data_IF_439025828113
#
_entry.id   IF_439025828113
#
_cell.length_a   1.000
_cell.length_b   1.000
_cell.length_c   1.000
_cell.angle_alpha   90.00
_cell.angle_beta   90.00
_cell.angle_gamma   90.00
#
_symmetry.space_group_name_H-M   'P 1'
#
loop_
_entity.id
_entity.type
_entity.pdbx_description
1 polymer ?
#
# COMPACT_ATOMS: atom_id res chain seq x y z
N UNK A 1 -12.56 -12.53 -6.20
CA UNK A 1 -12.57 -11.93 -6.88
C UNK A 1 -14.26 -10.80 -6.25
N UNK A 2 -14.66 -10.01 -6.14
CA UNK A 2 -15.13 -9.54 -4.79
C UNK A 2 -16.29 -8.52 -5.71
N UNK A 3 -16.26 -7.96 -7.40
CA UNK A 3 -16.72 -7.47 -8.29
C UNK A 3 -18.05 -7.77 -8.01
N UNK A 4 -18.79 -6.41 -7.89
CA UNK A 4 -20.39 -6.51 -8.02
C UNK A 4 -20.69 -6.87 -9.49
N UNK A 5 -22.06 -7.52 -9.56
CA UNK A 5 -22.36 -7.54 -10.94
C UNK A 5 -22.83 -6.29 -11.31
N UNK A 6 -22.23 -5.45 -12.59
CA UNK A 6 -22.92 -4.17 -12.76
C UNK A 6 -24.40 -4.05 -13.33
N UNK A 7 -24.81 -5.18 -14.14
CA UNK A 7 -26.23 -4.88 -13.81
C UNK A 7 -27.15 -4.98 -13.15
N UNK A 8 -25.99 -4.92 -11.50
CA UNK A 8 -27.52 -3.82 -10.59
C UNK A 8 -27.16 -2.66 -10.46
N UNK A 9 -26.44 -1.81 -10.83
CA UNK A 9 -26.29 -0.42 -11.32
C UNK A 9 -27.59 -0.09 -11.95
N UNK A 10 -28.30 0.94 -11.50
CA UNK A 10 -29.39 2.16 -12.56
C UNK A 10 -28.64 2.53 -13.29
N UNK A 11 -27.73 2.29 -13.98
CA UNK A 11 -27.20 3.27 -15.04
C UNK A 11 -27.93 3.51 -15.94
N UNK A 12 -28.78 4.77 -16.57
CA UNK A 12 -29.80 5.07 -17.89
C UNK A 12 -29.09 4.43 -19.13
N UNK A 13 -28.61 3.79 -19.44
CA UNK A 13 -28.20 3.01 -20.45
C UNK A 13 -29.28 2.50 -21.59
N UNK A 14 -29.44 3.14 -23.15
CA UNK A 14 -30.83 2.92 -23.43
C UNK A 14 -30.55 1.43 -23.87
N UNK A 15 -29.63 0.85 -23.97
CA UNK A 15 -29.45 -0.13 -24.23
C UNK A 15 -28.62 -1.43 -23.47
N UNK A 16 -28.74 -2.18 -22.34
CA UNK A 16 -27.72 -2.97 -21.77
C UNK A 16 -27.10 -4.64 -22.25
N UNK A 17 -27.62 -4.69 -23.51
CA UNK A 17 -27.18 -5.12 -24.49
C UNK A 17 -25.60 -5.22 -24.89
N UNK A 18 -25.24 -6.61 -24.24
CA UNK A 18 -23.81 -6.72 -24.54
C UNK A 18 -22.73 -7.10 -22.97
N UNK A 19 -23.09 -7.21 -22.17
CA UNK A 19 -22.85 -7.09 -20.53
C UNK A 19 -22.89 -8.57 -20.45
N UNK A 20 -21.79 -9.66 -20.41
CA UNK A 20 -21.13 -10.74 -20.17
C UNK A 20 -20.56 -11.09 -18.65
N UNK A 21 -21.94 -11.67 -17.75
CA UNK A 21 -20.91 -11.93 -16.58
C UNK A 21 -20.07 -13.08 -16.65
N UNK A 22 -18.60 -12.80 -16.39
CA UNK A 22 -17.86 -13.84 -16.78
C UNK A 22 -17.44 -15.00 -15.89
N UNK A 23 -18.04 -14.51 -14.80
CA UNK A 23 -18.05 -15.43 -13.73
C UNK A 23 -18.94 -15.99 -12.50
N UNK A 24 -20.24 -16.15 -13.69
CA UNK A 24 -21.78 -16.72 -13.37
C UNK A 24 -22.07 -17.47 -12.41
N UNK A 25 -20.93 -18.61 -12.26
CA UNK A 25 -20.85 -19.64 -10.71
C UNK A 25 -20.03 -18.92 -9.80
N UNK A 26 -19.95 -17.58 -9.47
CA UNK A 26 -18.68 -17.14 -8.74
C UNK A 26 -18.70 -17.98 -7.21
N UNK A 27 -19.96 -18.71 -6.82
CA UNK A 27 -20.08 -18.79 -5.10
C UNK A 27 -19.48 -20.57 -5.65
N UNK A 28 -19.73 -21.38 -6.67
CA UNK A 28 -19.48 -22.43 -6.86
C UNK A 28 -17.94 -22.72 -6.77
N UNK A 29 -17.22 -21.54 -7.32
CA UNK A 29 -15.42 -21.27 -7.65
C UNK A 29 -15.18 -20.74 -6.12
N UNK A 30 -15.84 -19.91 -5.55
CA UNK A 30 -15.56 -19.55 -4.25
C UNK A 30 -15.11 -20.62 -2.94
N UNK A 31 -16.23 -21.57 -2.95
CA UNK A 31 -16.46 -22.47 -2.70
C UNK A 31 -15.41 -23.81 -2.90
N UNK A 32 -14.67 -23.78 -3.69
CA UNK A 32 -13.33 -24.50 -4.08
C UNK A 32 -12.27 -24.44 -2.77
N UNK A 33 -11.50 -25.85 -2.52
CA UNK A 33 -10.80 -25.77 -1.45
C UNK A 33 -9.65 -25.06 -1.19
N UNK A 34 -9.32 -24.52 -2.78
CA UNK A 34 -8.28 -23.60 -2.93
C UNK A 34 -8.56 -21.94 -2.83
N UNK A 35 -9.70 -21.63 -2.20
CA UNK A 35 -10.24 -20.48 -1.35
C UNK A 35 -10.76 -20.74 -0.35
N UNK A 36 -11.58 -21.89 -0.14
CA UNK A 36 -12.52 -21.59 0.89
C UNK A 36 -11.75 -22.52 2.03
N UNK A 37 -11.40 -22.23 3.39
CA UNK A 37 -10.66 -22.97 4.11
C UNK A 37 -9.77 -22.99 3.86
N UNK A 38 -8.68 -22.04 3.01
CA UNK A 38 -7.92 -22.01 2.76
C UNK A 38 -6.63 -20.85 4.11
N UNK A 39 -7.95 -20.35 4.60
CA UNK A 39 -7.18 -19.38 6.24
C UNK A 39 -9.08 -19.55 7.08
N UNK A 40 -8.83 -19.46 8.18
CA UNK A 40 -9.34 -19.55 9.07
C UNK A 40 -9.44 -17.79 9.70
N UNK A 41 -10.57 -17.48 9.31
CA UNK A 41 -10.72 -15.68 10.58
C UNK A 41 -11.13 -15.97 11.72
N UNK A 42 -10.21 -15.28 12.58
CA UNK A 42 -10.55 -15.09 14.02
C UNK A 42 -11.49 -13.96 14.16
N UNK A 43 -12.35 -13.80 15.63
CA UNK A 43 -12.94 -12.47 16.00
C UNK A 43 -12.87 -12.70 17.64
N UNK A 44 -11.90 -13.13 17.57
CA UNK A 44 -11.17 -12.93 19.62
C UNK A 44 -11.09 -11.64 19.66
N UNK A 45 -10.72 -10.79 18.88
CA UNK A 45 -10.46 -9.17 19.07
C UNK A 45 -11.34 -7.91 18.42
N UNK A 46 -12.17 -8.93 17.06
CA UNK A 46 -12.92 -7.61 17.04
C UNK A 46 -13.97 -7.41 17.47
N UNK A 47 -14.54 -7.00 18.62
CA UNK A 47 -15.61 -6.03 19.24
C UNK A 47 -14.91 -5.04 20.08
N UNK A 48 -14.02 -5.36 20.65
CA UNK A 48 -13.22 -4.24 21.41
C UNK A 48 -12.41 -3.94 21.26
N UNK A 49 -12.05 -2.82 21.75
CA UNK A 49 -10.37 -1.92 20.98
C UNK A 49 -9.32 -3.23 21.98
N UNK A 50 -8.30 -2.82 21.08
CA UNK A 50 -6.93 -3.06 21.68
C UNK A 50 -6.04 -2.26 21.57
N UNK A 51 -5.02 -2.37 23.05
CA UNK A 51 -4.54 -1.72 22.94
C UNK A 51 -2.64 -2.09 22.51
N UNK A 52 -1.70 -1.20 21.82
CA UNK A 52 -0.16 -2.00 21.38
C UNK A 52 0.13 -2.73 22.59
N UNK A 53 0.20 -2.91 23.40
CA UNK A 53 0.97 -3.62 24.19
C UNK A 53 0.30 -5.13 23.95
N UNK A 54 -1.20 -5.10 24.38
CA UNK A 54 -1.49 -6.49 24.26
C UNK A 54 -1.83 -6.83 23.32
N UNK A 55 -2.18 -6.58 21.90
CA UNK A 55 -1.52 -6.52 20.63
C UNK A 55 -0.72 -6.82 20.31
N UNK A 56 0.62 -6.58 20.53
CA UNK A 56 1.80 -7.05 20.44
C UNK A 56 2.00 -8.37 21.39
N UNK A 57 1.37 -8.70 22.39
CA UNK A 57 1.32 -10.19 23.29
C UNK A 57 1.36 -10.81 22.72
N UNK A 58 -0.47 -11.07 22.18
CA UNK A 58 -1.50 -11.49 21.45
C UNK A 58 -0.60 -11.88 19.79
N UNK A 59 -0.06 -11.42 19.32
CA UNK A 59 0.70 -11.52 18.35
C UNK A 59 1.54 -12.55 18.10
N UNK A 60 2.67 -11.93 18.96
CA UNK A 60 3.79 -12.89 20.07
C UNK A 60 3.37 -14.19 20.50
N UNK A 61 2.38 -14.60 21.24
CA UNK A 61 1.95 -15.40 21.56
C UNK A 61 0.96 -16.58 20.84
N UNK A 62 0.50 -15.80 19.23
CA UNK A 62 -0.35 -16.68 18.61
C UNK A 62 0.68 -17.27 17.55
N UNK A 63 2.01 -16.44 17.49
CA UNK A 63 3.12 -17.06 16.44
C UNK A 63 3.43 -17.96 16.76
N UNK A 64 4.09 -17.75 18.57
CA UNK A 64 4.66 -19.05 19.43
C UNK A 64 3.79 -20.51 18.97
N UNK A 65 2.56 -19.83 19.42
CA UNK A 65 1.56 -21.03 19.07
C UNK A 65 1.82 -21.61 17.82
N UNK A 66 1.51 -21.12 16.79
CA UNK A 66 1.63 -21.59 15.25
C UNK A 66 2.63 -22.39 14.82
N UNK A 67 3.74 -21.67 15.74
CA UNK A 67 5.59 -22.57 15.38
C UNK A 67 5.54 -23.76 16.03
N UNK A 68 5.16 -24.00 17.22
CA UNK A 68 5.23 -25.29 18.05
C UNK A 68 4.26 -26.07 17.63
N UNK A 69 3.23 -25.92 16.73
CA UNK A 69 2.12 -26.67 16.57
C UNK A 69 2.72 -27.93 15.94
N UNK A 70 1.97 -29.21 15.91
CA UNK A 70 2.67 -30.57 15.76
C UNK A 70 2.74 -30.66 13.87
N UNK A 71 3.64 -30.92 13.14
CA UNK A 71 3.33 -30.89 11.59
C UNK A 71 3.89 -29.25 11.44
N UNK A 72 4.24 -28.48 11.48
CA UNK A 72 5.18 -27.43 11.15
C UNK A 72 6.45 -27.65 10.87
N UNK A 73 7.11 -26.51 10.32
CA UNK A 73 8.52 -26.15 10.58
C UNK A 73 9.10 -25.97 11.41
N UNK A 74 8.57 -25.35 12.62
CA UNK A 74 9.53 -25.18 14.25
C UNK A 74 9.79 -23.64 13.98
N UNK A 75 9.08 -22.78 12.35
CA UNK A 75 9.55 -21.52 12.30
C UNK A 75 8.00 -20.63 11.64
N UNK A 76 7.51 -19.47 11.89
CA UNK A 76 6.36 -18.67 10.89
C UNK A 76 6.90 -17.38 10.66
N UNK A 77 5.92 -17.33 9.62
CA UNK A 77 6.06 -16.21 8.77
C UNK A 77 4.67 -15.32 9.45
N UNK A 78 4.97 -14.41 9.82
CA UNK A 78 3.58 -13.29 10.40
C UNK A 78 3.47 -12.42 9.85
N UNK A 79 2.18 -11.70 9.41
CA UNK A 79 2.27 -10.67 8.46
C UNK A 79 0.94 -9.87 9.52
N UNK A 80 1.20 -8.42 9.96
CA UNK A 80 -0.06 -7.91 10.87
C UNK A 80 0.23 -6.40 9.94
N UNK A 81 -1.16 -5.60 9.60
CA UNK A 81 -1.28 -4.46 8.84
C UNK A 81 -2.44 -3.68 9.53
N UNK A 82 -1.72 -2.63 9.43
CA UNK A 82 -2.46 -1.53 10.30
C UNK A 82 -3.08 -0.61 8.73
N UNK A 83 -3.51 0.34 9.73
CA UNK A 83 -4.41 1.27 8.97
C UNK A 83 -3.76 2.68 8.45
N UNK A 84 -3.24 3.00 9.48
CA UNK A 84 -2.00 4.33 9.50
C UNK A 84 -1.02 3.70 9.47
N UNK A 85 -0.05 4.97 8.87
CA UNK A 85 1.43 4.45 8.99
C UNK A 85 2.26 4.56 10.25
N UNK A 86 1.45 5.47 11.07
CA UNK A 86 2.10 5.92 12.55
C UNK A 86 1.88 4.59 12.97
N UNK A 87 0.92 3.79 13.40
CA UNK A 87 0.30 2.70 14.09
C UNK A 87 1.20 1.69 13.68
N UNK A 88 1.25 1.61 12.38
CA UNK A 88 2.44 0.71 11.74
C UNK A 88 3.86 0.90 12.33
N UNK A 89 4.40 2.21 12.61
CA UNK A 89 5.91 2.63 12.74
C UNK A 89 5.96 2.32 14.44
N UNK A 90 4.67 2.54 14.99
CA UNK A 90 5.05 2.24 16.63
C UNK A 90 5.16 1.01 16.96
N UNK A 91 4.06 0.11 16.34
CA UNK A 91 4.30 -0.93 16.75
C UNK A 91 6.19 -1.76 16.16
N UNK A 92 6.27 -1.58 15.06
CA UNK A 92 7.66 -1.67 15.08
C UNK A 92 8.13 -1.62 15.79
N UNK A 93 8.77 -0.35 16.01
CA UNK A 93 9.43 0.20 17.36
C UNK A 93 9.47 -0.52 18.67
N UNK A 94 7.76 -0.60 18.63
CA UNK A 94 7.46 -1.62 20.18
C UNK A 94 8.35 -2.99 20.14
N UNK A 95 7.99 -3.40 18.89
CA UNK A 95 8.38 -5.19 18.97
C UNK A 95 10.15 -5.33 18.95
N UNK A 96 10.73 -4.34 18.64
CA UNK A 96 12.09 -3.63 18.56
C UNK A 96 12.21 -4.06 19.97
N UNK A 97 11.47 -3.33 20.76
CA UNK A 97 12.45 -3.18 22.36
C UNK A 97 11.73 -4.81 23.15
N UNK A 98 11.21 -5.44 22.55
CA UNK A 98 10.37 -6.80 23.11
C UNK A 98 11.68 -7.58 22.65
N UNK A 99 11.58 -8.79 23.61
CA UNK A 99 12.77 -10.13 23.70
C UNK A 99 12.82 -10.99 22.36
N UNK A 100 13.50 -11.13 21.56
CA UNK A 100 13.72 -11.70 19.64
C UNK A 100 13.14 -12.69 19.65
N UNK A 101 12.05 -13.02 19.22
CA UNK A 101 11.30 -13.85 18.86
C UNK A 101 11.39 -14.23 17.77
N UNK A 102 11.39 -12.80 16.72
CA UNK A 102 11.35 -13.11 14.99
C UNK A 102 12.77 -12.52 14.54
N UNK A 103 13.33 -13.60 14.02
CA UNK A 103 14.74 -13.09 13.29
C UNK A 103 14.94 -12.32 12.51
N UNK A 104 13.75 -11.58 12.22
CA UNK A 104 13.95 -10.64 11.30
C UNK A 104 12.42 -9.94 11.55
N UNK A 105 12.44 -8.54 11.24
CA UNK A 105 11.35 -7.68 11.32
C UNK A 105 11.10 -6.92 10.34
N UNK A 106 10.36 -6.55 9.23
CA UNK A 106 10.26 -6.06 8.35
C UNK A 106 9.24 -4.78 8.75
N UNK A 107 8.81 -3.63 7.93
CA UNK A 107 8.54 -2.97 8.39
C UNK A 107 8.23 -2.03 6.55
N UNK A 108 6.86 -2.70 5.60
CA UNK A 108 6.66 -1.97 4.22
C UNK A 108 5.31 -1.12 4.45
N UNK A 109 5.80 0.17 4.42
CA UNK A 109 4.52 0.89 4.52
C UNK A 109 4.98 2.02 3.29
N UNK A 110 3.61 3.03 2.62
CA UNK A 110 3.34 3.83 1.60
C UNK A 110 4.91 5.00 1.53
N UNK A 111 5.76 5.27 2.73
CA UNK A 111 7.07 5.95 2.48
C UNK A 111 8.00 4.94 2.38
N UNK A 112 7.61 3.77 2.00
CA UNK A 112 9.48 2.96 1.91
C UNK A 112 9.41 2.87 0.80
N UNK A 113 10.98 3.36 0.03
CA UNK A 113 10.80 3.37 -1.56
C UNK A 113 11.51 2.13 -1.70
N UNK A 114 11.30 2.27 -3.33
CA UNK A 114 10.93 1.36 -3.99
C UNK A 114 11.92 0.20 -3.95
N UNK A 115 13.48 0.39 -4.05
CA UNK A 115 14.77 -0.20 -3.75
C UNK A 115 14.48 -1.17 -2.40
N UNK A 116 13.97 -0.62 -1.09
CA UNK A 116 13.82 -1.44 0.18
C UNK A 116 12.32 -2.37 0.48
N UNK A 117 11.85 -2.06 -0.78
CA UNK A 117 10.42 -2.83 -0.96
C UNK A 117 11.04 -3.62 -1.45
N UNK A 118 11.97 -4.19 -2.79
CA UNK A 118 12.23 -5.30 -3.72
C UNK A 118 12.70 -6.05 -2.21
N UNK A 119 13.84 -5.57 -1.23
CA UNK A 119 14.29 -6.31 -0.96
C UNK A 119 13.71 -6.89 0.40
N UNK A 120 12.66 -6.33 0.70
CA UNK A 120 11.60 -6.98 1.61
C UNK A 120 11.03 -8.31 0.93
N UNK A 121 10.75 -7.96 -0.26
CA UNK A 121 9.67 -9.13 -0.66
C UNK A 121 10.66 -10.20 -1.61
N UNK A 122 11.85 -9.86 -1.62
CA UNK A 122 12.67 -10.72 -2.21
C UNK A 122 13.25 -11.85 -1.00
N UNK A 123 13.53 -11.07 0.13
CA UNK A 123 13.81 -11.60 1.17
C UNK A 123 12.51 -12.86 1.65
N UNK A 124 11.14 -12.57 1.64
CA UNK A 124 9.95 -13.00 1.87
C UNK A 124 10.04 -14.18 0.96
N UNK A 125 10.23 -14.01 -0.76
CA UNK A 125 10.26 -15.15 -1.29
C UNK A 125 11.42 -16.26 -1.48
N UNK A 126 12.74 -15.63 -0.84
CA UNK A 126 13.28 -16.57 -0.79
C UNK A 126 13.27 -17.87 0.17
N UNK A 127 13.27 -18.94 -0.18
CA UNK A 127 13.15 -20.32 0.38
C UNK A 127 14.07 -20.49 1.80
N UNK A 128 15.22 -20.36 1.75
CA UNK A 128 15.94 -20.13 3.14
C UNK A 128 15.58 -18.99 4.15
N UNK A 129 14.36 -17.78 3.80
CA UNK A 129 13.43 -17.30 5.25
C UNK A 129 12.95 -18.31 5.43
N UNK A 130 12.49 -18.98 4.88
CA UNK A 130 11.55 -20.56 5.73
C UNK A 130 11.82 -20.58 6.93
N UNK A 131 13.49 -20.62 7.29
CA UNK A 131 14.37 -21.30 8.27
C UNK A 131 14.09 -20.72 9.42
N UNK A 132 13.73 -18.84 9.38
CA UNK A 132 13.55 -18.02 10.36
C UNK A 132 12.06 -17.73 10.57
N UNK A 133 12.02 -16.76 11.88
CA UNK A 133 10.34 -16.83 12.06
C UNK A 133 10.65 -15.13 11.80
N UNK A 134 9.75 -14.58 10.73
CA UNK A 134 9.50 -13.88 10.05
C UNK A 134 8.50 -12.69 10.62
N UNK A 135 8.56 -11.51 11.08
CA UNK A 135 7.35 -10.35 10.95
C UNK A 135 7.21 -9.47 9.91
N UNK A 136 5.97 -9.52 9.05
CA UNK A 136 6.09 -8.36 8.14
C UNK A 136 5.09 -7.29 8.93
N UNK A 137 5.41 -6.37 9.37
CA UNK A 137 4.32 -5.45 9.53
C UNK A 137 4.38 -4.17 7.93
N UNK A 138 3.02 -3.97 8.25
CA UNK A 138 2.54 -3.03 6.77
C UNK A 138 1.17 -2.36 6.83
N UNK A 139 1.04 -1.63 6.08
CA UNK A 139 -0.67 -0.98 5.26
C UNK A 139 -0.60 -1.55 4.38
N UNK A 140 -2.03 -1.02 3.70
CA UNK A 140 -2.76 -1.47 2.77
C UNK A 140 -1.68 -1.88 1.38
N UNK A 141 -0.73 -1.41 1.48
CA UNK A 141 0.48 -1.70 0.48
C UNK A 141 0.80 -3.14 -0.26
N UNK A 142 0.20 -3.52 0.60
CA UNK A 142 0.53 -5.39 0.62
C UNK A 142 -0.72 -6.47 0.35
N UNK A 143 -1.88 -5.84 -0.04
CA UNK A 143 -3.15 -6.22 -0.35
C UNK A 143 -3.19 -6.09 -1.85
N UNK A 144 -2.27 -5.70 -2.85
CA UNK A 144 -2.66 -5.53 -4.07
C UNK A 144 -0.95 -5.43 -4.58
N UNK A 145 -0.44 -6.41 -5.56
CA UNK A 145 0.92 -6.32 -6.44
C UNK A 145 2.13 -6.74 -5.41
N UNK A 146 1.50 -7.07 -4.35
CA UNK A 146 2.65 -8.12 -3.56
C UNK A 146 2.37 -9.82 -3.61
N UNK A 147 3.41 -10.44 -4.34
CA UNK A 147 3.47 -12.02 -4.26
C UNK A 147 4.17 -12.40 -3.04
N UNK A 148 3.52 -12.67 -2.20
CA UNK A 148 3.88 -13.37 -0.86
C UNK A 148 2.99 -14.55 0.17
N UNK A 149 3.80 -15.47 0.35
CA UNK A 149 2.77 -16.46 1.11
C UNK A 149 3.22 -16.36 2.49
N UNK A 150 2.49 -15.60 3.47
CA UNK A 150 2.77 -16.09 4.93
C UNK A 150 1.70 -17.21 5.58
N UNK A 151 2.21 -17.58 6.90
CA UNK A 151 1.44 -18.12 7.72
C UNK A 151 0.53 -17.77 8.73
N UNK A 152 0.35 -16.61 9.26
CA UNK A 152 -0.73 -16.02 10.24
C UNK A 152 -0.33 -14.53 9.52
N UNK A 153 -1.63 -14.30 9.50
CA UNK A 153 -2.26 -12.80 9.73
C UNK A 153 -2.71 -12.04 10.81
N UNK A 154 -2.91 -10.93 10.89
CA UNK A 154 -3.70 -10.08 11.67
C UNK A 154 -3.89 -8.95 11.01
N UNK A 155 -5.01 -8.69 11.23
CA UNK A 155 -5.86 -7.73 10.09
C UNK A 155 -6.52 -6.05 11.12
N UNK A 156 -6.14 -4.98 11.06
CA UNK A 156 -6.30 -4.19 11.85
C UNK A 156 -8.05 -4.01 10.72
N UNK A 157 -9.22 -3.91 11.18
CA UNK A 157 -10.62 -3.99 10.55
C UNK A 157 -10.75 -2.44 9.77
N UNK A 158 -10.27 -2.71 8.39
CA UNK A 158 -11.15 -1.51 7.64
C UNK A 158 -12.52 -1.90 7.00
N UNK A 159 -12.20 -2.25 6.09
CA UNK A 159 -13.40 -3.13 4.77
C UNK A 159 -13.46 -3.96 4.77
N UNK A 160 -14.14 -4.92 4.95
CA UNK A 160 -14.38 -6.00 4.62
C UNK A 160 -13.94 -7.50 3.36
N UNK A 161 -13.86 -5.99 2.21
CA UNK A 161 -13.01 -6.93 1.08
C UNK A 161 -11.54 -6.60 1.35
N UNK A 162 -11.21 -5.75 1.71
CA UNK A 162 -9.95 -5.13 2.23
C UNK A 162 -9.02 -6.56 3.40
N UNK A 163 -9.91 -6.81 4.26
CA UNK A 163 -9.51 -8.06 4.92
C UNK A 163 -9.41 -9.32 4.07
N UNK A 164 -10.61 -9.48 3.49
CA UNK A 164 -10.05 -10.81 2.49
C UNK A 164 -8.96 -10.53 1.53
N UNK A 165 -8.56 -9.83 1.17
CA UNK A 165 -7.44 -9.16 0.69
C UNK A 165 -6.37 -9.23 0.91
N UNK A 166 -5.96 -9.00 2.19
CA UNK A 166 -4.56 -9.67 3.42
C UNK A 166 -5.08 -11.10 3.89
N UNK A 167 -6.32 -11.83 3.92
CA UNK A 167 -6.23 -13.30 4.17
C UNK A 167 -5.42 -13.61 2.32
N UNK A 168 -5.58 -13.19 1.35
CA UNK A 168 -5.42 -13.23 0.25
C UNK A 168 -3.84 -13.92 0.46
N UNK A 169 -3.12 -12.84 1.25
CA UNK A 169 -1.37 -12.90 1.02
C UNK A 169 -1.25 -14.42 2.21
N UNK A 170 -2.05 -14.59 2.88
CA UNK A 170 -1.88 -15.84 4.12
C UNK A 170 -1.69 -17.09 3.37
N UNK A 171 -1.32 -18.43 3.46
CA UNK A 171 -1.35 -19.80 2.99
C UNK A 171 -1.73 -18.97 1.26
N UNK A 172 -1.03 -18.21 0.29
CA UNK A 172 -1.37 -17.99 -0.80
C UNK A 172 -1.49 -19.28 -2.03
N UNK A 173 -0.30 -19.87 -1.56
CA UNK A 173 -0.58 -21.13 -2.56
C UNK A 173 -1.42 -22.65 -2.28
N UNK A 174 -1.97 -22.42 -0.92
CA UNK A 174 -2.93 -23.36 -0.40
C UNK A 174 -2.52 -24.88 -0.29
N UNK A 175 -1.28 -24.45 0.50
CA UNK A 175 -0.40 -25.56 0.63
C UNK A 175 -0.18 -26.13 1.79
N UNK A 176 -0.70 -24.93 2.83
CA UNK A 176 -0.38 -25.06 4.14
C UNK A 176 -1.54 -25.48 5.19
N UNK A 177 -1.71 -25.71 6.77
CA UNK A 177 -2.60 -26.44 6.82
C UNK A 177 -2.73 -25.40 8.39
N UNK A 178 -4.19 -24.98 8.60
CA UNK A 178 -4.58 -24.25 10.09
C UNK A 178 -3.99 -22.78 10.02
N UNK A 179 -3.71 -22.24 8.91
CA UNK A 179 -3.70 -20.76 8.70
C UNK A 179 -4.71 -19.97 9.21
N UNK A 180 -4.35 -19.03 9.58
CA UNK A 180 -4.89 -18.13 10.22
C UNK A 180 -5.23 -16.59 10.39
N UNK A 181 -6.06 -15.67 10.23
CA UNK A 181 -6.42 -14.43 10.22
C UNK A 181 -7.59 -13.54 10.88
N UNK A 182 -6.44 -13.03 12.01
CA UNK A 182 -6.89 -12.58 13.32
C UNK A 182 -7.53 -10.93 13.17
N UNK A 183 -8.67 -10.72 13.10
CA UNK A 183 -9.13 -9.20 13.12
C UNK A 183 -9.23 -8.37 14.12
N UNK A 184 -8.64 -7.20 14.60
CA UNK A 184 -8.75 -6.40 15.74
C UNK A 184 -9.12 -5.38 15.35
N UNK A 185 -9.25 -4.47 16.22
CA UNK A 185 -9.51 -3.12 16.83
C UNK A 185 -8.44 -2.20 17.25
N UNK A 186 -7.60 -1.27 16.71
CA UNK A 186 -6.28 -0.73 17.19
C UNK A 186 -7.15 0.95 16.43
N UNK A 187 -7.03 0.92 14.94
CA UNK A 187 -6.75 2.11 14.48
C UNK A 187 -8.47 2.63 13.85
N UNK A 188 -9.09 3.87 14.15
CA UNK A 188 -10.25 4.34 14.00
C UNK A 188 -10.21 4.36 12.26
N UNK A 189 -10.85 3.32 11.45
CA UNK A 189 -10.89 3.63 9.59
C UNK A 189 -11.70 4.47 9.63
N UNK A 190 -12.60 4.73 10.06
CA UNK A 190 -13.34 5.81 9.46
C UNK A 190 -12.27 7.39 9.19
N UNK A 191 -11.15 7.01 9.60
CA UNK A 191 -10.27 8.54 9.35
C UNK A 191 -9.90 8.62 7.83
N UNK A 192 -9.86 7.30 7.02
CA UNK A 192 -9.59 6.36 5.55
C UNK A 192 -10.80 6.65 5.09
N UNK A 193 -11.42 5.65 5.86
CA UNK A 193 -12.77 5.13 5.06
C UNK A 193 -14.28 5.80 4.93
N UNK A 194 -14.40 6.92 5.74
CA UNK A 194 -15.34 7.10 6.23
C UNK A 194 -16.46 8.14 5.30
N UNK A 195 -15.84 8.00 3.70
CA UNK A 195 -16.96 8.46 3.35
C UNK A 195 -16.93 7.01 1.81
N UNK A 196 -16.30 5.99 2.12
CA UNK A 196 -16.48 5.01 1.16
C UNK A 196 -17.65 4.35 1.83
N UNK A 197 -18.60 4.39 0.24
CA UNK A 197 -20.07 3.64 1.04
C UNK A 197 -19.89 2.14 1.41
N UNK A 198 -18.85 1.24 1.25
CA UNK A 198 -18.56 0.25 1.67
C UNK A 198 -18.66 0.18 3.35
N UNK A 199 -17.66 0.89 3.49
CA UNK A 199 -17.67 0.93 4.91
C UNK A 199 -19.04 1.36 6.05
N UNK A 200 -19.73 2.80 5.29
CA UNK A 200 -20.50 3.29 6.08
C UNK A 200 -22.00 2.18 5.92
N UNK A 201 -22.07 1.45 4.75
CA UNK A 201 -23.14 0.38 4.68
C UNK A 201 -22.77 -0.72 5.99
N UNK A 202 -21.75 -1.19 5.83
CA UNK A 202 -21.15 -2.31 7.06
C UNK A 202 -21.12 -1.48 8.23
N UNK A 203 -20.88 -0.90 8.67
CA UNK A 203 -21.37 0.15 10.21
C UNK A 203 -22.52 0.51 10.16
N UNK A 204 -23.87 0.95 9.69
CA UNK A 204 -25.19 0.80 8.99
C UNK A 204 -26.09 -0.41 9.46
N UNK A 205 -25.69 -1.34 8.59
CA UNK A 205 -26.48 -2.35 8.34
C UNK A 205 -25.77 -3.68 8.20
N UNK A 206 -24.46 -4.00 8.60
CA UNK A 206 -24.15 -5.48 8.63
C UNK A 206 -23.58 -5.90 10.42
N UNK A 207 -24.47 -6.48 10.91
CA UNK A 207 -24.05 -7.03 12.26
C UNK A 207 -23.07 -8.14 12.25
N UNK A 208 -22.60 -8.15 13.69
CA UNK A 208 -21.15 -8.83 13.62
C UNK A 208 -20.78 -9.98 12.77
N UNK A 209 -22.19 -10.56 13.61
CA UNK A 209 -22.48 -12.27 12.59
C UNK A 209 -22.72 -12.18 11.23
N UNK A 210 -23.35 -11.14 10.33
CA UNK A 210 -23.39 -11.53 8.84
C UNK A 210 -21.53 -10.92 8.46
N UNK A 211 -21.21 -10.04 9.32
CA UNK A 211 -19.51 -9.93 9.07
C UNK A 211 -18.89 -11.35 8.75
N UNK A 212 -18.94 -11.75 10.07
CA UNK A 212 -18.18 -13.08 10.48
C UNK A 212 -18.75 -14.38 8.94
N UNK A 213 -20.07 -14.23 8.74
CA UNK A 213 -20.55 -15.00 7.62
C UNK A 213 -20.42 -14.31 5.90
N UNK A 214 -20.05 -13.47 5.74
CA UNK A 214 -19.31 -13.09 4.58
C UNK A 214 -18.15 -13.87 4.59
N UNK A 215 -16.83 -13.39 5.49
CA UNK A 215 -15.78 -13.60 5.28
C UNK A 215 -15.38 -15.13 4.89
N UNK A 216 -16.21 -15.89 5.70
CA UNK A 216 -16.53 -17.17 5.74
C UNK A 216 -16.82 -18.03 4.54
N UNK A 217 -17.93 -17.47 4.28
CA UNK A 217 -18.77 -18.08 2.79
C UNK A 217 -18.48 -17.40 1.81
N UNK A 218 -17.33 -16.70 1.72
CA UNK A 218 -17.36 -15.46 0.16
C UNK A 218 -18.00 -14.50 -0.04
N UNK A 219 -19.34 -14.28 0.16
CA UNK A 219 -20.55 -13.93 -0.03
C UNK A 219 -20.64 -12.50 0.21
N UNK A 220 -19.72 -11.83 -0.58
CA UNK A 220 -19.66 -10.53 -0.55
C UNK A 220 -20.61 -9.66 -1.59
N UNK A 221 -21.98 -10.50 -2.14
CA UNK A 221 -22.76 -10.21 -2.85
C UNK A 221 -23.91 -9.57 -2.07
N UNK A 222 -24.26 -10.21 -0.66
CA UNK A 222 -25.36 -9.36 -0.24
C UNK A 222 -24.18 -7.77 0.10
N UNK A 223 -23.57 -7.61 0.86
CA UNK A 223 -22.88 -6.13 0.98
C UNK A 223 -23.01 -5.33 -0.03
N UNK A 224 -22.69 -5.44 -1.40
CA UNK A 224 -22.70 -5.24 -2.75
C UNK A 224 -23.75 -4.43 -3.19
N UNK A 225 -25.17 -5.14 -2.97
CA UNK A 225 -26.35 -5.12 -2.94
C UNK A 225 -26.67 -3.97 -2.11
N UNK A 226 -26.42 -3.85 -0.94
CA UNK A 226 -26.91 -2.83 -0.22
C UNK A 226 -26.07 -1.21 -0.82
N UNK A 227 -24.53 -1.68 -1.03
CA UNK A 227 -23.33 -0.54 -1.58
C UNK A 227 -24.09 0.10 -2.82
N UNK A 228 -25.13 -0.85 -4.02
CA UNK A 228 -25.91 -0.38 -4.70
C UNK A 228 -26.87 0.58 -4.43
N UNK A 229 -27.74 -0.41 -4.03
CA UNK A 229 -29.11 0.67 -3.26
C UNK A 229 -28.60 2.26 -2.83
N UNK A 230 -27.86 1.88 -2.04
CA UNK A 230 -27.34 3.26 -1.33
C UNK A 230 -27.20 4.44 -2.71
N UNK A 231 -25.91 3.39 -3.22
CA UNK A 231 -25.68 4.73 -4.64
C UNK A 231 -26.71 4.79 -5.40
N UNK A 232 -27.73 3.87 -6.30
CA UNK A 232 -28.74 4.13 -7.01
C UNK A 232 -30.05 5.43 -6.04
N UNK A 233 -30.11 4.97 -4.72
CA UNK A 233 -30.46 6.03 -4.41
C UNK A 233 -30.09 7.79 -3.96
N UNK A 234 -28.89 7.74 -4.39
CA UNK A 234 -28.12 8.96 -4.12
C UNK A 234 -28.03 9.80 -5.40
N UNK A 235 -27.88 8.36 -6.33
CA UNK A 235 -28.20 9.34 -8.09
C UNK A 235 -29.55 9.26 -8.33
N UNK A 236 -30.48 8.87 -7.85
CA UNK A 236 -31.99 9.30 -8.15
C UNK A 236 -31.94 10.75 -7.67
N UNK A 237 -31.84 11.24 -6.70
CA UNK A 237 -31.43 12.45 -5.77
C UNK A 237 -31.09 13.68 -6.55
N UNK A 238 -29.85 13.26 -7.29
CA UNK A 238 -28.88 14.02 -7.33
C UNK A 238 -28.51 14.24 -9.13
N UNK A 239 -29.25 13.14 -9.82
CA UNK A 239 -28.83 12.34 -11.53
C UNK A 239 -28.80 14.09 -12.26
N UNK A 240 -30.35 14.52 -12.20
CA UNK A 240 -30.34 16.06 -13.40
C UNK A 240 -29.12 17.25 -12.83
N UNK A 241 -28.51 17.39 -11.37
CA UNK A 241 -27.95 18.07 -11.03
C UNK A 241 -26.31 17.67 -11.50
N UNK A 242 -26.33 16.20 -11.39
CA UNK A 242 -25.03 16.13 -11.22
C UNK A 242 -24.42 15.60 -12.80
N UNK A 243 -25.42 14.85 -13.62
CA UNK A 243 -25.16 14.46 -14.77
C UNK A 243 -25.47 15.11 -15.85
N UNK A 244 -26.66 15.48 -15.85
CA UNK A 244 -27.08 16.58 -17.01
C UNK A 244 -27.17 17.89 -16.99
N UNK A 245 -27.40 18.50 -15.66
CA UNK A 245 -26.58 19.89 -15.99
C UNK A 245 -25.46 20.10 -15.61
N UNK A 246 -24.60 19.87 -14.90
CA UNK A 246 -22.89 19.26 -14.78
C UNK A 246 -22.41 18.51 -16.20
N UNK A 247 -21.95 17.18 -15.59
CA UNK A 247 -21.13 16.35 -16.42
C UNK A 247 -21.44 16.51 -18.06
N UNK A 248 -22.83 16.42 -18.73
CA UNK A 248 -22.80 16.05 -20.36
C UNK A 248 -23.11 18.01 -20.61
N UNK A 249 -23.44 19.16 -19.92
CA UNK A 249 -23.18 20.32 -20.23
C UNK A 249 -21.51 20.54 -20.81
N UNK A 250 -20.54 20.16 -19.80
CA UNK A 250 -18.88 20.22 -20.00
C UNK A 250 -18.77 19.76 -21.28
N UNK A 251 -19.44 18.12 -21.53
CA UNK A 251 -18.82 17.05 -22.37
C UNK A 251 -19.91 18.36 -23.86
N UNK A 252 -20.81 18.45 -23.91
CA UNK A 252 -21.65 19.48 -24.93
C UNK A 252 -20.68 20.85 -24.93
N UNK A 253 -20.76 21.04 -24.03
CA UNK A 253 -19.44 22.72 -24.25
C UNK A 253 -18.02 22.50 -24.67
N UNK A 254 -17.87 21.33 -24.53
CA UNK A 254 -16.35 20.90 -25.04
C UNK A 254 -14.85 21.44 -24.04
N UNK A 255 -15.57 21.37 -22.91
CA UNK A 255 -14.79 22.22 -21.40
C UNK A 255 -14.31 20.75 -20.86
N UNK A 256 -13.24 20.17 -21.63
CA UNK A 256 -12.18 19.39 -21.23
C UNK A 256 -11.77 19.35 -19.84
N UNK A 257 -11.13 20.04 -19.27
CA UNK A 257 -11.08 20.69 -18.26
C UNK A 257 -11.67 20.07 -17.03
N UNK A 258 -13.22 20.86 -17.24
CA UNK A 258 -14.48 20.66 -16.49
C UNK A 258 -14.78 18.57 -16.40
N UNK A 259 -14.63 17.78 -17.61
CA UNK A 259 -14.69 16.64 -17.78
C UNK A 259 -14.18 16.08 -17.05
N UNK A 260 -12.22 16.31 -17.10
CA UNK A 260 -11.30 15.88 -16.54
C UNK A 260 -11.66 15.74 -15.17
N UNK A 261 -11.37 17.12 -14.40
CA UNK A 261 -12.09 17.18 -12.99
C UNK A 261 -12.94 16.46 -12.62
N UNK A 262 -14.19 16.16 -13.38
CA UNK A 262 -15.65 15.56 -12.89
C UNK A 262 -15.19 13.93 -13.28
N UNK A 263 -14.47 13.44 -14.38
CA UNK A 263 -14.11 12.11 -14.18
C UNK A 263 -13.15 11.47 -13.46
N UNK A 264 -12.58 12.16 -12.52
CA UNK A 264 -11.42 11.15 -11.83
C UNK A 264 -11.90 10.20 -11.11
N UNK A 265 -11.25 8.82 -10.94
CA UNK A 265 -11.38 7.83 -10.51
C UNK A 265 -11.13 7.93 -9.34
N UNK A 266 -10.21 8.82 -8.78
CA UNK A 266 -9.34 9.07 -7.63
C UNK A 266 -8.67 10.34 -7.17
N UNK A 267 -9.95 11.04 -6.48
CA UNK A 267 -9.59 12.78 -6.42
C UNK A 267 -8.52 12.74 -4.99
N UNK A 268 -7.63 11.96 -5.23
CA UNK A 268 -6.63 12.22 -3.87
C UNK A 268 -5.77 12.70 -4.80
N UNK A 269 -5.23 14.03 -4.80
CA UNK A 269 -3.93 14.90 -4.84
C UNK A 269 -3.09 13.93 -4.14
N UNK A 270 -2.16 13.34 -4.97
CA UNK A 270 -0.87 13.02 -4.37
C UNK A 270 0.15 13.65 -4.30
N UNK A 271 1.23 13.96 -3.47
CA UNK A 271 2.58 15.04 -3.77
C UNK A 271 3.76 13.98 -3.37
N UNK A 272 4.35 14.38 -5.18
CA UNK A 272 5.81 12.96 -4.70
C UNK A 272 7.00 13.98 -4.08
N UNK A 273 7.43 13.09 -2.95
CA UNK A 273 8.43 13.21 -2.23
C UNK A 273 9.49 12.46 -2.57
N UNK A 274 10.54 13.80 -2.91
CA UNK A 274 12.05 13.14 -3.17
C UNK A 274 13.23 13.10 -1.91
N UNK A 275 13.75 12.04 -1.68
CA UNK A 275 14.65 12.05 -1.13
C UNK A 275 15.91 11.81 -1.31
N UNK A 276 16.80 12.73 -1.52
CA UNK A 276 18.12 12.42 -1.81
C UNK A 276 19.22 11.50 -0.93
N UNK A 277 18.96 10.17 -0.84
CA UNK A 277 19.60 9.34 0.31
C UNK A 277 20.48 8.14 -0.74
N UNK A 278 21.80 8.10 -0.68
CA UNK A 278 22.55 7.16 -1.38
C UNK A 278 21.28 5.70 -1.20
N UNK A 279 21.25 5.35 -2.33
CA UNK A 279 20.58 4.10 -2.27
C UNK A 279 21.63 2.94 -2.96
N UNK A 280 21.58 1.86 -2.78
CA UNK A 280 22.14 0.38 -3.48
C UNK A 280 21.78 0.48 -5.07
N UNK A 281 23.23 -0.08 -5.71
CA UNK A 281 22.94 -0.41 -7.19
C UNK A 281 22.46 -1.74 -7.62
N UNK A 282 22.42 -2.66 -6.10
CA UNK A 282 21.95 -3.80 -6.26
C UNK A 282 21.67 -4.21 -5.22
N UNK A 283 20.96 -5.14 -5.05
CA UNK A 283 20.01 -5.55 -3.78
C UNK A 283 19.92 -7.20 -3.83
N UNK A 284 19.71 -8.40 -2.76
CA UNK A 284 19.68 -9.77 -3.06
C UNK A 284 18.56 -10.20 -3.17
N UNK A 285 18.51 -10.63 -4.64
CA UNK A 285 17.59 -11.20 -5.34
C UNK A 285 16.87 -12.34 -4.33
N UNK A 286 15.82 -12.97 -4.55
CA UNK A 286 15.63 -14.23 -4.05
C UNK A 286 16.01 -15.48 -3.89
N UNK A 287 17.58 -15.74 -4.75
CA UNK A 287 18.08 -16.32 -4.62
C UNK A 287 19.43 -16.65 -4.28
N UNK A 288 19.62 -17.28 -3.26
CA UNK A 288 21.06 -16.66 -2.16
C UNK A 288 22.56 -16.76 -3.57
N UNK A 289 23.07 -15.79 -2.71
CA UNK A 289 24.00 -15.49 -3.54
C UNK A 289 24.54 -14.89 -4.95
N UNK A 290 23.20 -14.51 -5.55
CA UNK A 290 22.70 -13.70 -6.68
C UNK A 290 22.16 -12.41 -6.17
N UNK A 291 22.89 -11.31 -6.88
CA UNK A 291 22.32 -9.45 -6.52
C UNK A 291 21.14 -9.75 -8.20
N UNK A 292 20.12 -8.84 -7.19
CA UNK A 292 19.27 -7.68 -8.46
C UNK A 292 19.72 -6.24 -8.73
N UNK A 293 20.03 -5.96 -9.74
CA UNK A 293 19.85 -4.88 -10.35
C UNK A 293 18.76 -4.11 -10.28
N UNK A 294 19.35 -3.01 -9.13
CA UNK A 294 18.18 -2.12 -9.39
C UNK A 294 18.11 -0.71 -10.12
N UNK A 295 19.31 -0.07 -10.89
CA UNK A 295 19.29 0.42 -11.98
C UNK A 295 19.92 -0.80 -13.38
N UNK A 296 19.17 -0.37 -14.52
CA UNK A 296 19.72 -0.68 -15.79
C UNK A 296 21.27 -0.42 -16.07
N UNK A 297 22.11 -1.16 -17.07
CA UNK A 297 23.41 -0.71 -17.59
C UNK A 297 23.06 0.76 -18.36
N UNK A 298 21.54 0.95 -19.03
CA UNK A 298 21.18 2.18 -19.81
C UNK A 298 20.90 3.16 -18.94
N UNK A 299 20.41 2.57 -17.77
CA UNK A 299 20.40 4.49 -16.38
C UNK A 299 21.86 4.88 -16.01
N UNK A 300 22.35 3.47 -15.52
CA UNK A 300 23.75 3.93 -15.12
C UNK A 300 24.57 4.65 -16.29
N UNK A 301 24.73 4.03 -17.17
CA UNK A 301 25.24 4.89 -18.31
C UNK A 301 24.91 5.86 -18.50
N UNK A 302 23.44 6.74 -18.30
CA UNK A 302 22.89 7.47 -18.86
C UNK A 302 23.51 8.67 -17.59
N UNK A 303 23.33 8.57 -16.25
CA UNK A 303 23.65 9.10 -14.87
C UNK A 303 25.49 9.15 -15.47
N UNK A 304 26.28 8.31 -15.83
CA UNK A 304 27.92 8.56 -16.31
C UNK A 304 28.01 9.60 -17.40
N UNK A 305 27.12 9.39 -18.29
CA UNK A 305 27.32 10.83 -19.05
C UNK A 305 27.59 12.06 -18.88
N UNK A 306 26.93 12.63 -17.52
CA UNK A 306 26.71 13.33 -16.94
C UNK A 306 27.28 13.58 -15.61
N UNK A 307 28.15 12.65 -15.51
CA UNK A 307 29.18 12.89 -14.53
C UNK A 307 29.03 11.85 -13.24
N UNK A 308 28.56 11.16 -12.82
CA UNK A 308 27.18 10.39 -11.79
C UNK A 308 27.91 8.78 -11.84
N UNK A 309 28.78 8.22 -10.80
CA UNK A 309 28.86 6.96 -10.92
C UNK A 309 28.74 6.97 -9.32
N UNK A 310 28.37 5.75 -9.89
CA UNK A 310 28.32 5.07 -8.26
C UNK A 310 29.32 4.93 -7.30
N UNK A 311 29.75 5.35 -6.23
CA UNK A 311 30.27 4.61 -5.46
C UNK A 311 30.45 3.57 -4.32
N UNK A 312 31.33 2.84 -4.17
CA UNK A 312 30.79 1.56 -3.17
C UNK A 312 29.88 1.00 -3.29
N UNK A 313 29.02 1.06 -4.54
CA UNK A 313 27.98 0.23 -4.39
C UNK A 313 27.13 1.17 -4.77
N UNK A 314 26.78 2.20 -3.53
CA UNK A 314 26.01 3.10 -3.56
C UNK A 314 25.59 4.14 -4.83
N UNK A 315 24.30 4.84 -4.79
CA UNK A 315 24.26 5.88 -6.31
C UNK A 315 23.97 7.10 -5.04
N UNK A 316 24.28 8.32 -4.83
CA UNK A 316 23.84 9.51 -4.33
C UNK A 316 22.79 9.92 -5.24
N UNK A 317 21.83 10.49 -3.99
CA UNK A 317 20.73 11.00 -4.54
C UNK A 317 20.50 12.72 -4.71
N UNK A 318 21.82 13.06 -3.94
CA UNK A 318 21.92 14.30 -4.35
C UNK A 318 22.57 14.70 -5.87
N UNK A 319 23.61 13.64 -6.19
CA UNK A 319 23.76 13.78 -7.59
C UNK A 319 23.13 13.41 -7.98
N UNK A 320 22.13 12.49 -8.60
CA UNK A 320 21.06 11.97 -8.95
C UNK A 320 19.97 13.30 -9.36
N UNK A 321 19.60 14.06 -8.47
CA UNK A 321 18.74 15.52 -8.42
C UNK A 321 20.02 16.62 -9.07
N UNK A 322 20.70 16.66 -8.92
CA UNK A 322 21.46 17.71 -9.64
C UNK A 322 21.51 17.21 -11.55
N UNK A 323 21.55 16.05 -11.51
CA UNK A 323 21.65 15.76 -13.17
C UNK A 323 19.77 15.96 -13.59
N UNK A 324 18.84 15.37 -12.78
CA UNK A 324 17.96 16.42 -13.22
C UNK A 324 17.90 17.52 -12.86
N UNK A 325 17.84 18.50 -12.29
CA UNK A 325 17.95 19.83 -12.31
C UNK A 325 18.62 20.22 -13.88
N UNK A 326 19.72 20.05 -14.04
CA UNK A 326 20.42 20.33 -15.58
C UNK A 326 19.34 20.01 -16.40
N UNK A 327 18.69 18.72 -16.59
CA UNK A 327 18.07 18.37 -17.62
C UNK A 327 16.98 19.35 -17.99
N UNK A 328 16.26 19.89 -16.65
CA UNK A 328 14.72 20.74 -16.76
C UNK A 328 15.77 22.13 -16.67
N UNK A 329 16.77 22.65 -16.39
CA UNK A 329 16.70 24.40 -17.01
C UNK A 329 18.28 24.00 -18.30
N UNK A 330 18.11 23.23 -18.74
CA UNK A 330 18.72 23.00 -20.18
C UNK A 330 17.93 23.82 -20.74
N UNK A 331 18.70 24.81 -22.25
CA UNK A 331 17.77 25.52 -23.17
C UNK A 331 17.34 24.47 -23.62
N UNK A 332 15.93 24.27 -24.04
CA UNK A 332 15.65 23.72 -24.93
C UNK A 332 15.79 23.87 -26.21
N UNK A 333 16.16 22.85 -27.65
CA UNK A 333 15.53 23.68 -28.80
C UNK A 333 14.25 23.84 -29.25
N UNK A 334 14.09 24.57 -30.16
CA UNK A 334 12.58 25.19 -30.40
C UNK A 334 11.37 23.72 -31.57
N UNK A 335 12.48 22.56 -31.52
CA UNK A 335 12.14 21.87 -32.16
C UNK A 335 12.16 20.29 -31.22
N UNK A 336 11.35 19.31 -31.58
CA UNK A 336 10.95 18.16 -30.92
C UNK A 336 11.98 17.37 -31.16
N UNK A 337 13.02 17.10 -29.83
CA UNK A 337 13.66 16.36 -29.67
C UNK A 337 13.55 14.43 -28.94
N UNK A 338 13.73 13.65 -30.14
CA UNK A 338 13.27 12.44 -29.48
C UNK A 338 13.98 12.00 -28.62
N UNK A 339 15.76 11.94 -28.46
CA UNK A 339 16.42 11.72 -27.58
C UNK A 339 16.40 12.68 -26.33
N UNK A 340 15.92 13.68 -26.12
CA UNK A 340 15.74 14.43 -24.84
C UNK A 340 14.71 13.59 -24.37
N UNK A 341 13.75 13.49 -24.63
CA UNK A 341 12.60 12.49 -24.57
C UNK A 341 12.78 11.52 -23.69
N UNK A 342 13.35 10.57 -24.28
CA UNK A 342 14.36 9.56 -24.06
C UNK A 342 14.92 9.51 -22.68
N UNK A 343 15.64 10.66 -22.26
CA UNK A 343 17.02 10.61 -21.83
C UNK A 343 15.74 11.65 -19.88
N UNK A 344 14.86 12.12 -20.55
CA UNK A 344 13.73 12.41 -19.22
C UNK A 344 12.97 11.22 -19.04
N UNK A 345 12.85 10.28 -19.65
CA UNK A 345 11.68 8.99 -18.92
C UNK A 345 13.05 8.16 -18.61
N UNK A 346 14.39 7.78 -19.10
CA UNK A 346 15.41 7.73 -18.20
C UNK A 346 15.08 8.10 -16.65
N UNK A 347 15.50 9.33 -16.67
CA UNK A 347 15.65 9.94 -15.33
C UNK A 347 14.56 10.09 -14.45
N UNK A 348 13.38 9.70 -15.03
CA UNK A 348 12.29 9.75 -14.37
C UNK A 348 12.01 8.37 -13.63
N UNK A 349 12.51 7.16 -14.15
CA UNK A 349 12.80 6.37 -14.01
C UNK A 349 13.38 6.10 -12.80
N UNK A 350 14.68 7.13 -12.96
CA UNK A 350 15.73 6.63 -11.83
C UNK A 350 14.97 7.82 -10.63
N UNK A 351 14.54 8.72 -10.70
CA UNK A 351 13.35 9.33 -9.54
C UNK A 351 12.68 8.43 -8.88
N UNK A 352 11.77 7.77 -9.62
CA UNK A 352 11.21 7.01 -9.03
C UNK A 352 11.88 6.06 -7.96
N UNK A 353 13.15 5.87 -7.90
CA UNK A 353 13.54 4.78 -7.12
C UNK A 353 14.24 5.89 -5.47
N UNK A 354 14.05 7.00 -5.86
CA UNK A 354 14.07 7.70 -4.71
C UNK A 354 12.99 8.52 -4.11
N UNK A 355 11.66 8.27 -4.51
CA UNK A 355 10.57 8.39 -4.69
C UNK A 355 9.45 8.05 -3.25
N UNK A 356 8.92 8.85 -2.81
CA UNK A 356 7.42 8.11 -1.51
C UNK A 356 6.39 8.88 -2.40
N UNK A 357 4.82 8.63 -1.91
CA UNK A 357 4.22 9.44 -2.62
C UNK A 357 2.84 9.90 -1.09
N UNK A 358 2.42 10.60 -0.97
CA UNK A 358 1.74 11.54 0.28
C UNK A 358 0.72 11.91 -0.17
N UNK A 359 -0.80 11.85 0.67
CA UNK A 359 -1.82 12.59 0.49
C UNK A 359 -1.51 13.66 0.36
N UNK A 360 -2.03 14.75 -0.61
CA UNK A 360 -2.40 16.61 -0.60
C UNK A 360 -2.47 17.24 0.74
N UNK A 361 -3.49 16.87 1.20
CA UNK A 361 -3.99 16.96 2.32
C UNK A 361 -3.75 16.46 3.86
N UNK A 362 -2.76 15.36 3.97
CA UNK A 362 -2.21 14.36 4.59
C UNK A 362 -1.78 15.80 5.80
N UNK A 363 -1.72 15.44 6.50
CA UNK A 363 -0.97 16.24 7.89
C UNK A 363 0.38 15.90 7.73
N UNK A 364 0.65 14.77 7.69
CA UNK A 364 2.61 14.67 7.39
C UNK A 364 3.08 15.23 6.42
N UNK A 365 2.41 15.37 5.49
CA UNK A 365 2.73 16.47 4.23
C UNK A 365 2.83 18.18 4.06
N UNK A 366 1.80 18.60 5.29
CA UNK A 366 1.83 19.96 5.91
C UNK A 366 2.63 20.06 6.97
N UNK A 367 3.40 18.82 7.25
CA UNK A 367 4.14 19.06 9.01
C UNK A 367 5.37 19.20 7.98
N UNK A 368 5.76 18.23 6.83
CA UNK A 368 6.66 18.02 6.04
C UNK A 368 7.27 19.65 5.48
N UNK A 369 6.43 20.34 5.07
CA UNK A 369 6.29 21.80 4.26
C UNK A 369 6.53 22.60 5.30
N UNK A 370 6.40 22.55 6.27
CA UNK A 370 6.79 23.26 8.04
C UNK A 370 8.64 23.51 7.81
N UNK A 371 9.12 23.08 6.89
CA UNK A 371 10.75 23.31 7.20
C UNK A 371 11.58 22.26 6.84
N UNK A 372 10.99 21.19 6.32
CA UNK A 372 11.94 19.96 6.17
C UNK A 372 12.43 20.05 4.97
N UNK A 373 12.08 20.35 3.99
CA UNK A 373 12.81 20.65 2.51
C UNK A 373 12.05 21.73 1.91
N UNK A 374 11.82 21.43 0.49
CA UNK A 374 11.57 22.69 -0.79
C UNK A 374 10.71 22.50 -1.68
N UNK A 375 9.97 22.51 -2.21
CA UNK A 375 8.72 22.28 -3.71
C UNK A 375 9.66 22.70 -4.54
N UNK A 376 10.19 21.59 -5.33
CA UNK A 376 11.28 22.07 -6.59
C UNK A 376 10.83 21.18 -7.63
N UNK A 377 10.61 21.95 -8.58
CA UNK A 377 10.60 20.86 -10.16
C UNK A 377 9.65 19.60 -10.24
N UNK A 378 8.37 20.24 -9.50
CA UNK A 378 6.58 19.60 -9.69
C UNK A 378 7.70 17.84 -8.11
N UNK A 379 8.46 17.81 -7.24
CA UNK A 379 8.29 17.11 -6.21
C UNK A 379 8.83 18.31 -4.92
N UNK A 380 8.30 17.78 -3.87
CA UNK A 380 8.98 18.11 -2.53
C UNK A 380 10.16 17.52 -2.38
N UNK A 381 11.03 18.30 -2.48
CA UNK A 381 12.86 17.87 -2.33
C UNK A 381 12.76 17.84 -0.46
N UNK A 382 13.06 16.55 -0.10
CA UNK A 382 13.26 15.82 1.18
C UNK A 382 14.51 16.48 1.83
N UNK A 383 15.40 18.11 1.68
CA UNK A 383 16.77 18.05 2.01
C UNK A 383 17.28 18.31 3.40
N UNK A 384 16.35 17.60 4.87
CA UNK A 384 16.65 17.71 6.04
C UNK A 384 16.44 16.20 6.44
N UNK A 385 16.35 15.44 5.21
CA UNK A 385 16.05 13.86 5.92
C UNK A 385 17.41 13.21 7.12
N UNK A 386 18.53 13.45 6.94
CA UNK A 386 19.19 13.44 7.94
C UNK A 386 19.14 13.61 9.11
N UNK A 387 18.40 14.73 9.26
CA UNK A 387 18.15 15.23 10.52
C UNK A 387 17.88 14.45 11.38
N UNK A 388 18.42 14.53 13.05
CA UNK A 388 18.23 13.38 14.03
C UNK A 388 17.87 14.49 14.72
N UNK A 389 16.16 14.10 15.13
CA UNK A 389 15.34 14.19 16.51
C UNK A 389 15.68 13.69 17.95
N UNK A 390 15.22 13.90 18.57
CA UNK A 390 14.79 13.27 20.22
C UNK A 390 14.56 11.93 19.26
N UNK A 391 14.20 11.38 18.27
CA UNK A 391 13.36 10.20 18.34
C UNK A 391 13.53 9.76 16.61
N UNK A 392 15.08 10.31 16.85
CA UNK A 392 15.96 9.62 15.28
C UNK A 392 16.02 10.47 13.93
N UNK A 393 16.14 10.12 13.06
CA UNK A 393 16.39 10.85 11.33
C UNK A 393 14.85 10.55 11.21
N UNK A 394 14.89 12.09 10.62
CA UNK A 394 13.26 12.21 10.06
C UNK A 394 12.90 11.17 8.76
N UNK A 395 14.06 10.64 8.11
CA UNK A 395 13.95 9.39 6.92
C UNK A 395 14.93 8.52 7.32
N UNK A 396 14.46 7.30 7.37
CA UNK A 396 15.38 5.92 7.37
C UNK A 396 15.18 5.31 6.45
N UNK A 397 16.38 4.41 5.56
CA UNK A 397 16.14 3.55 4.90
C UNK A 397 15.29 2.32 5.09
N UNK A 398 15.18 1.93 6.16
CA UNK A 398 14.66 0.47 6.31
C UNK A 398 12.99 1.28 7.42
N UNK A 399 12.91 2.15 7.66
CA UNK A 399 11.58 2.27 8.53
C UNK A 399 10.89 3.49 7.03
N UNK A 400 11.11 4.27 6.48
CA UNK A 400 10.97 5.12 5.42
C UNK A 400 10.82 6.56 6.24
N UNK A 401 9.58 7.55 6.27
CA UNK A 401 9.59 8.54 6.96
C UNK A 401 8.95 8.29 8.29
N UNK A 402 10.06 8.98 9.21
CA UNK A 402 9.87 8.99 10.71
C UNK A 402 9.14 10.27 11.33
N UNK A 403 7.45 9.60 11.37
CA UNK A 403 6.65 10.92 11.67
C UNK A 403 6.67 11.02 13.33
N UNK A 404 7.63 10.28 14.35
CA UNK A 404 8.15 11.66 15.22
C UNK A 404 8.84 12.31 15.18
N UNK A 405 9.95 12.02 14.64
CA UNK A 405 11.44 13.27 14.40
C UNK A 405 10.41 13.91 13.51
N UNK A 406 9.66 13.87 12.66
CA UNK A 406 8.78 14.99 11.91
C UNK A 406 8.17 16.33 12.97
N UNK A 407 7.58 16.05 13.82
CA UNK A 407 6.63 16.34 15.11
C UNK A 407 8.23 16.99 15.60
N UNK A 408 8.86 16.91 15.88
CA UNK A 408 10.64 17.34 16.93
C UNK A 408 10.87 18.55 15.94
N UNK A 409 10.99 18.07 14.99
CA UNK A 409 11.51 19.28 14.30
C UNK A 409 10.76 20.56 13.82
N UNK A 410 9.39 19.93 13.65
CA UNK A 410 8.64 21.34 13.28
C UNK A 410 8.06 22.36 14.36
N UNK A 411 8.88 22.08 15.65
CA UNK A 411 8.73 22.74 17.05
C UNK A 411 9.71 23.79 17.30
N UNK A 412 10.72 23.87 16.07
CA UNK A 412 11.96 24.26 15.89
C UNK A 412 12.00 25.64 15.52
#
# INVERSE_FOLDING_TARGET
>A
ATLPKIGKLRIPLKERTGFVDLLPQAKSYMQNPNFAGRVEFRFELFQEEIDMNDLADFVLGKSVEYRDKPGKNGTVHTIIEFITKKSAAEFYAFIQEKEPFFDEVFLLSGTILEPRRREIINELKNPLSRKKNILLITTQVVEAGVDIDMDLGFKNISLIDSDEQLAGRVNRNACKVGCEVYLFRLDNASVLYGKDKRYQMVREQISVGEYERILREKDFGCLYELVFEKINWMNEQTYVQNFRSGFLRFVEGLDFQQVDRNFQVIEQQNETVFVPIPLPVEVDSMTEGVKERLFSDRELQFLEDFGVVPCEGLLDGKEVWEVYERLVYRDHPAKFDLEEKVGFKIMQRILSCFTFSLVGYSKELQELKGGTGEEKLGYFYLSHWEDEGVNGKLYDYKMGLNNRALKDITFI
#
